data_IF_018153651543
#
_entry.id   IF_018153651543
#
_cell.length_a   1.000
_cell.length_b   1.000
_cell.length_c   1.000
_cell.angle_alpha   90.00
_cell.angle_beta   90.00
_cell.angle_gamma   90.00
#
_symmetry.space_group_name_H-M   'P 1'
#
loop_
_entity.id
_entity.type
_entity.pdbx_description
1 polymer ?
#
# COMPACT_ATOMS: atom_id res chain seq x y z
N UNK A 1 3.92 -0.25 -13.01
CA UNK A 1 5.32 0.03 -14.13
C UNK A 1 4.77 0.24 -15.41
N UNK A 2 5.28 1.52 -16.11
CA UNK A 2 5.39 2.09 -17.51
C UNK A 2 6.83 2.09 -17.76
N UNK A 3 6.56 2.68 -19.34
CA UNK A 3 8.09 3.10 -19.67
C UNK A 3 8.60 4.62 -18.92
N UNK A 4 7.75 5.29 -18.81
CA UNK A 4 8.08 6.56 -17.97
C UNK A 4 7.35 6.99 -16.52
N UNK A 5 7.85 7.84 -15.63
CA UNK A 5 7.15 7.85 -14.65
C UNK A 5 5.89 8.61 -14.86
N UNK A 6 6.01 9.07 -16.00
CA UNK A 6 4.76 10.29 -15.98
C UNK A 6 3.21 9.60 -16.90
N UNK A 7 3.88 7.95 -17.61
CA UNK A 7 2.81 7.26 -18.12
C UNK A 7 2.01 6.18 -16.88
N UNK A 8 3.39 5.98 -16.13
CA UNK A 8 2.97 4.97 -14.73
C UNK A 8 2.19 5.69 -14.09
N UNK A 9 2.35 7.20 -13.75
CA UNK A 9 0.55 8.08 -13.17
C UNK A 9 -0.19 8.63 -14.04
N UNK A 10 -0.66 8.47 -15.32
CA UNK A 10 -1.51 8.23 -15.74
C UNK A 10 -2.05 7.24 -15.61
N UNK A 11 -1.12 5.90 -15.77
CA UNK A 11 -2.24 4.58 -15.77
C UNK A 11 -2.47 4.29 -14.09
N UNK A 12 -2.19 5.06 -13.44
CA UNK A 12 -2.39 4.39 -12.00
C UNK A 12 -3.53 5.27 -11.33
N UNK A 13 -4.35 5.93 -11.96
CA UNK A 13 -5.99 6.42 -11.62
C UNK A 13 -6.39 5.61 -10.53
N UNK A 14 -6.13 4.37 -11.28
CA UNK A 14 -7.06 3.91 -10.34
C UNK A 14 -6.58 3.23 -9.15
N UNK A 15 -5.58 2.98 -8.81
CA UNK A 15 -4.92 2.68 -7.74
C UNK A 15 -5.21 4.02 -6.63
N UNK A 16 -5.13 5.20 -6.67
CA UNK A 16 -5.57 6.37 -5.65
C UNK A 16 -6.81 6.62 -5.47
N UNK A 17 -8.01 5.53 -6.54
CA UNK A 17 -9.28 5.13 -6.43
C UNK A 17 -9.43 4.13 -4.87
N UNK A 18 -8.33 3.27 -4.94
CA UNK A 18 -8.27 2.27 -3.83
C UNK A 18 -8.19 2.61 -2.34
N UNK A 19 -6.50 3.50 -2.53
CA UNK A 19 -6.29 4.19 -1.15
C UNK A 19 -7.16 4.65 -0.53
N UNK A 20 -8.38 5.65 -1.36
CA UNK A 20 -8.95 6.48 -0.96
C UNK A 20 -10.06 5.64 -0.21
N UNK A 21 -10.69 4.92 -1.25
CA UNK A 21 -11.59 3.57 -0.34
C UNK A 21 -11.17 3.33 1.26
N UNK A 22 -10.09 3.17 0.97
CA UNK A 22 -9.30 2.03 1.98
C UNK A 22 -9.67 3.15 3.22
N UNK A 23 -9.14 4.53 3.20
CA UNK A 23 -9.37 5.92 4.06
C UNK A 23 -10.91 6.47 4.64
N UNK A 24 -11.07 6.15 3.20
CA UNK A 24 -13.18 6.17 3.32
C UNK A 24 -13.48 5.92 4.49
N UNK A 25 -13.66 4.52 4.12
CA UNK A 25 -14.10 3.20 4.76
C UNK A 25 -13.25 3.01 6.22
N UNK A 26 -12.06 3.31 6.06
CA UNK A 26 -11.54 3.60 7.63
C UNK A 26 -11.67 4.60 8.81
N UNK A 27 -12.19 5.92 8.11
CA UNK A 27 -12.59 7.35 8.92
C UNK A 27 -13.68 7.69 9.21
N UNK A 28 -14.89 6.85 8.18
CA UNK A 28 -16.35 7.11 7.30
C UNK A 28 -17.02 6.03 8.25
N UNK A 29 -18.45 6.37 8.76
CA UNK A 29 -18.98 5.29 9.21
C UNK A 29 -20.62 5.55 8.43
N UNK A 30 -20.96 4.84 7.85
CA UNK A 30 -22.43 5.19 6.51
C UNK A 30 -22.72 4.08 6.16
N UNK A 31 -24.60 4.10 6.43
CA UNK A 31 -25.53 3.06 5.82
C UNK A 31 -25.12 2.05 4.37
N UNK A 32 -24.71 1.00 4.22
CA UNK A 32 -24.88 0.49 2.91
C UNK A 32 -25.56 1.05 1.81
N UNK A 33 -24.92 1.17 0.34
CA UNK A 33 -25.86 1.85 -0.48
C UNK A 33 -26.39 3.25 -0.40
N UNK A 34 -26.02 4.24 0.56
CA UNK A 34 -25.79 5.72 1.00
C UNK A 34 -25.05 6.47 0.32
N UNK A 35 -24.00 5.78 0.09
CA UNK A 35 -22.87 6.92 -0.03
C UNK A 35 -22.14 6.34 -1.56
N UNK A 36 -22.19 7.34 -2.46
CA UNK A 36 -21.45 7.23 -3.63
C UNK A 36 -19.88 7.58 -3.61
N UNK A 37 -19.14 6.28 -3.18
CA UNK A 37 -17.75 6.59 -2.54
C UNK A 37 -17.39 7.16 -4.18
N UNK A 38 -17.44 6.74 -5.72
CA UNK A 38 -16.88 7.49 -6.73
C UNK A 38 -17.61 8.53 -6.98
N UNK A 39 -18.00 9.02 -6.18
CA UNK A 39 -17.98 10.98 -6.61
C UNK A 39 -17.48 11.41 -5.76
N UNK A 40 -17.29 10.81 -4.05
CA UNK A 40 -16.21 11.37 -3.30
C UNK A 40 -14.98 11.37 -2.99
N UNK A 41 -14.43 10.43 -4.48
CA UNK A 41 -13.38 10.33 -4.95
C UNK A 41 -13.00 11.31 -6.08
N UNK A 42 -14.14 11.95 -7.12
CA UNK A 42 -13.90 12.61 -7.97
C UNK A 42 -13.44 13.93 -7.13
N UNK A 43 -13.98 14.52 -6.00
CA UNK A 43 -13.65 15.65 -5.55
C UNK A 43 -12.12 15.26 -4.66
N UNK A 44 -12.34 14.09 -3.77
CA UNK A 44 -10.88 13.79 -2.85
C UNK A 44 -9.47 13.96 -3.89
N UNK A 45 -9.65 13.03 -5.44
CA UNK A 45 -8.53 13.49 -6.17
C UNK A 45 -8.13 14.35 -6.35
N UNK A 46 -8.71 15.96 -6.57
CA UNK A 46 -8.61 16.82 -6.90
C UNK A 46 -7.46 17.86 -5.65
N UNK A 47 -7.49 17.29 -4.88
CA UNK A 47 -6.70 17.67 -3.57
C UNK A 47 -5.43 17.57 -3.27
N UNK A 48 -4.56 18.23 -2.70
CA UNK A 48 -3.35 18.03 -2.55
C UNK A 48 -2.84 16.72 -2.01
N UNK A 49 -3.92 16.34 -1.21
CA UNK A 49 -3.37 15.00 -0.48
C UNK A 49 -3.71 14.06 -1.99
N UNK A 50 -3.93 13.84 -2.70
CA UNK A 50 -4.11 12.65 -3.80
C UNK A 50 -2.92 12.77 -4.62
N UNK A 51 -2.28 13.80 -4.41
CA UNK A 51 -0.86 14.37 -5.11
C UNK A 51 0.11 13.25 -4.37
N UNK A 52 0.02 13.04 -3.32
CA UNK A 52 1.18 12.85 -2.40
C UNK A 52 0.84 11.32 -2.17
N UNK A 53 0.17 10.84 -2.32
CA UNK A 53 -0.72 9.44 -2.29
C UNK A 53 0.63 8.81 -3.25
N UNK A 54 0.55 9.04 -5.22
CA UNK A 54 1.32 8.98 -6.03
C UNK A 54 2.69 8.69 -5.35
N UNK A 55 2.88 9.17 -4.73
CA UNK A 55 4.73 9.28 -4.22
C UNK A 55 4.79 7.77 -3.34
N UNK A 56 4.37 7.48 -2.61
CA UNK A 56 4.27 6.29 -1.74
C UNK A 56 3.81 4.94 -2.17
N UNK A 57 3.25 5.11 -3.72
CA UNK A 57 3.05 3.53 -4.65
C UNK A 57 4.49 3.10 -5.35
N UNK A 58 4.51 1.73 -5.35
CA UNK A 58 5.31 1.17 -6.44
C UNK A 58 4.87 1.51 -7.85
N UNK A 59 4.75 2.96 -8.17
CA UNK A 59 4.32 3.09 -9.37
C UNK A 59 5.37 4.62 -10.40
N UNK A 60 5.87 4.09 -11.24
CA UNK A 60 6.63 4.90 -12.22
C UNK A 60 7.05 3.67 -12.88
N UNK A 61 8.95 4.72 -13.69
CA UNK A 61 9.60 3.65 -14.56
C UNK A 61 10.32 2.36 -13.94
N UNK A 62 11.09 1.57 -14.88
CA UNK A 62 11.79 0.31 -14.21
C UNK A 62 12.72 0.53 -12.99
N UNK A 63 13.35 1.94 -14.06
CA UNK A 63 14.19 2.45 -12.54
C UNK A 63 13.99 3.02 -11.21
N UNK A 64 12.78 4.01 -11.28
CA UNK A 64 11.73 4.54 -10.22
C UNK A 64 11.61 3.31 -9.68
N UNK A 65 10.86 2.03 -9.84
CA UNK A 65 10.75 0.89 -9.25
C UNK A 65 12.11 0.09 -9.03
N UNK A 66 12.50 -0.09 -9.36
CA UNK A 66 14.11 -0.85 -9.07
C UNK A 66 14.61 0.14 -7.79
N UNK A 67 14.80 1.69 -7.43
CA UNK A 67 14.84 2.37 -6.86
C UNK A 67 14.82 2.09 -5.19
N UNK A 68 12.59 2.01 -5.37
CA UNK A 68 12.09 1.98 -4.52
C UNK A 68 12.04 0.33 -3.91
N UNK A 69 12.57 -0.51 -4.46
CA UNK A 69 12.52 -2.11 -4.21
C UNK A 69 13.73 -2.62 -3.40
N UNK A 70 14.97 -1.46 -4.10
CA UNK A 70 16.21 -1.71 -3.11
C UNK A 70 16.07 -0.96 -2.17
N UNK A 71 15.34 -0.11 -1.66
CA UNK A 71 14.70 0.26 -1.13
C UNK A 71 14.26 -0.36 0.60
N UNK A 72 13.34 -1.20 0.02
CA UNK A 72 12.81 -2.51 0.44
C UNK A 72 13.50 -2.88 0.91
N UNK A 73 14.37 -3.85 -0.04
CA UNK A 73 15.40 -5.37 -0.13
C UNK A 73 16.41 -4.99 1.24
N UNK A 74 16.85 -3.53 1.88
CA UNK A 74 17.91 -3.08 1.74
C UNK A 74 17.21 -3.11 3.59
N UNK A 75 15.71 -2.56 3.71
CA UNK A 75 14.92 -3.00 5.27
C UNK A 75 14.77 -4.66 5.65
N UNK A 76 14.91 -5.66 4.33
CA UNK A 76 15.31 -6.74 5.00
C UNK A 76 13.73 -7.62 4.45
N UNK A 77 13.26 -6.71 3.85
CA UNK A 77 11.73 -7.08 3.19
C UNK A 77 11.94 -7.94 1.74
N UNK A 78 11.15 -9.02 2.05
CA UNK A 78 11.69 -10.47 1.37
C UNK A 78 10.48 -10.90 0.18
N UNK A 79 9.71 -10.46 0.36
CA UNK A 79 8.14 -10.39 -0.10
C UNK A 79 7.33 -9.35 -0.29
N UNK A 80 6.77 -8.99 -1.91
CA UNK A 80 6.53 -7.97 -2.09
C UNK A 80 5.50 -8.51 -2.85
N UNK A 81 3.91 -8.10 -2.71
CA UNK A 81 2.59 -8.79 -3.43
C UNK A 81 2.27 -7.43 -3.93
N UNK A 82 1.69 -7.76 -5.33
CA UNK A 82 1.23 -6.56 -6.39
C UNK A 82 -0.27 -6.68 -6.51
N UNK A 83 -0.76 -5.45 -5.96
CA UNK A 83 -1.72 -4.74 -6.24
C UNK A 83 -2.10 -4.25 -7.65
N UNK A 84 -2.49 -4.39 -8.93
CA UNK A 84 -2.68 -4.03 -9.88
C UNK A 84 -4.03 -3.23 -9.94
N UNK A 85 -5.11 -4.61 -10.31
CA UNK A 85 -6.56 -4.17 -10.23
C UNK A 85 -7.09 -3.64 -9.33
N UNK A 86 -7.08 -2.76 -9.54
CA UNK A 86 -7.82 -1.32 -8.96
C UNK A 86 -7.77 -0.23 -9.58
N UNK A 87 -9.71 0.21 -9.31
CA UNK A 87 -10.33 1.26 -9.74
C UNK A 87 -10.40 0.79 -11.50
N UNK A 88 -10.03 2.03 -12.64
CA UNK A 88 -10.65 1.85 -13.43
C UNK A 88 -9.04 1.05 -14.76
N UNK A 89 -8.00 0.63 -13.92
CA UNK A 89 -6.98 0.45 -14.49
C UNK A 89 -7.44 -0.17 -15.70
N UNK A 90 -7.08 -0.44 -17.34
CA UNK A 90 -7.83 -1.60 -18.08
C UNK A 90 -6.79 -2.70 -18.15
N UNK A 91 -6.97 -3.59 -18.26
CA UNK A 91 -6.50 -5.37 -18.56
C UNK A 91 -5.05 -5.43 -19.14
N UNK A 92 -5.36 -4.39 -20.29
CA UNK A 92 -4.18 -4.16 -21.16
C UNK A 92 -3.26 -3.08 -20.61
N UNK A 93 -3.27 -2.34 -20.04
CA UNK A 93 -2.15 -1.64 -19.09
C UNK A 93 -1.66 -2.46 -17.57
N UNK A 94 -2.63 -2.85 -17.26
CA UNK A 94 -1.95 -4.25 -16.05
C UNK A 94 -1.21 -5.63 -16.60
N UNK A 95 -1.39 -6.33 -17.75
CA UNK A 95 -0.46 -7.16 -18.14
C UNK A 95 0.51 -6.48 -18.98
N UNK A 96 0.36 -5.41 -19.87
CA UNK A 96 1.77 -4.56 -20.29
C UNK A 96 2.59 -3.99 -19.24
N UNK A 97 2.24 -3.22 -17.96
CA UNK A 97 2.73 -2.92 -16.65
C UNK A 97 3.43 -4.45 -16.23
N UNK A 98 3.06 -5.77 -16.31
CA UNK A 98 3.72 -6.71 -15.22
C UNK A 98 4.75 -7.36 -16.34
N UNK A 99 3.88 -7.70 -18.01
CA UNK A 99 5.46 -8.06 -18.60
C UNK A 99 6.21 -7.18 -18.52
N UNK A 100 6.48 -5.87 -18.65
CA UNK A 100 7.52 -4.53 -18.49
C UNK A 100 8.53 -5.06 -16.49
N UNK A 101 8.32 -5.36 -15.94
CA UNK A 101 8.15 -5.63 -14.76
C UNK A 101 9.08 -6.89 -14.55
N UNK A 102 8.58 -7.91 -15.19
CA UNK A 102 9.26 -9.05 -15.33
C UNK A 102 10.33 -9.03 -15.77
N UNK A 103 10.20 -8.56 -17.32
CA UNK A 103 11.29 -8.50 -18.16
C UNK A 103 12.46 -7.23 -17.25
N UNK A 104 12.13 -6.05 -17.09
CA UNK A 104 12.91 -5.30 -16.75
C UNK A 104 13.74 -5.43 -15.64
N UNK A 105 12.78 -5.04 -14.49
CA UNK A 105 12.75 -5.55 -12.90
C UNK A 105 13.19 -6.65 -12.12
N UNK A 106 12.33 -7.40 -12.20
CA UNK A 106 12.75 -8.53 -11.47
C UNK A 106 13.81 -9.66 -11.51
N UNK A 107 14.25 -9.69 -12.91
CA UNK A 107 15.75 -10.24 -12.86
C UNK A 107 16.80 -9.70 -11.86
N UNK A 108 16.90 -8.58 -11.66
CA UNK A 108 17.71 -7.69 -10.62
C UNK A 108 17.79 -8.37 -9.26
N UNK A 109 16.79 -7.99 -8.82
CA UNK A 109 16.06 -8.70 -7.43
C UNK A 109 16.67 -10.40 -7.20
N UNK A 110 15.80 -11.36 -8.28
CA UNK A 110 16.31 -12.82 -8.53
C UNK A 110 17.54 -13.30 -8.41
N UNK A 111 18.41 -12.52 -9.06
CA UNK A 111 19.77 -13.14 -9.10
C UNK A 111 20.56 -12.87 -7.49
N UNK A 112 19.53 -12.34 -6.58
CA UNK A 112 19.93 -12.00 -5.02
C UNK A 112 19.65 -12.72 -4.26
N UNK A 113 18.54 -13.33 -4.50
CA UNK A 113 17.20 -14.12 -3.80
C UNK A 113 17.57 -15.27 -2.94
N UNK A 114 18.87 -15.99 -3.65
CA UNK A 114 19.42 -16.70 -3.03
C UNK A 114 20.67 -16.81 -2.01
N UNK A 115 21.44 -15.45 -1.64
CA UNK A 115 21.71 -14.79 -0.93
C UNK A 115 20.69 -14.61 0.59
N UNK A 116 19.85 -13.87 0.05
CA UNK A 116 18.93 -13.45 1.05
C UNK A 116 18.01 -14.78 1.62
N UNK A 117 17.34 -15.90 0.96
CA UNK A 117 17.43 -17.02 1.22
C UNK A 117 18.02 -17.61 2.46
N UNK A 118 19.00 -17.68 2.22
CA UNK A 118 20.33 -18.09 3.52
C UNK A 118 20.01 -17.19 4.54
N UNK A 119 20.49 -15.93 4.55
CA UNK A 119 20.41 -14.99 5.54
C UNK A 119 19.04 -15.02 6.20
N UNK A 120 17.46 -15.34 5.31
CA UNK A 120 16.58 -15.95 6.66
C UNK A 120 16.90 -17.01 6.75
N UNK A 121 17.37 -17.86 6.42
CA UNK A 121 17.66 -19.57 6.99
C UNK A 121 17.97 -19.24 8.58
N UNK A 122 19.16 -18.68 8.42
CA UNK A 122 20.27 -17.99 9.61
C UNK A 122 19.63 -17.56 10.62
N UNK A 123 18.46 -16.33 10.40
CA UNK A 123 17.90 -15.33 10.94
C UNK A 123 16.90 -16.69 11.54
N UNK A 124 16.12 -17.23 10.91
CA UNK A 124 14.87 -18.24 11.53
C UNK A 124 15.71 -19.67 12.37
N UNK A 125 16.96 -19.96 12.13
CA UNK A 125 17.43 -20.39 12.97
C UNK A 125 18.44 -20.14 14.00
N UNK A 126 18.35 -18.47 14.62
CA UNK A 126 18.95 -17.75 15.66
C UNK A 126 20.35 -18.31 15.36
N UNK A 127 21.05 -18.34 14.33
CA UNK A 127 22.38 -18.55 14.22
C UNK A 127 22.90 -16.81 13.72
N UNK A 128 21.76 -16.26 13.30
CA UNK A 128 22.07 -14.73 13.11
C UNK A 128 20.84 -13.91 14.21
N UNK A 129 21.79 -13.05 15.04
CA UNK A 129 20.52 -12.21 16.44
C UNK A 129 20.13 -10.90 15.33
N UNK A 130 19.00 -10.82 15.31
CA UNK A 130 18.83 -8.91 15.06
C UNK A 130 18.55 -8.80 15.53
N UNK A 131 18.61 -6.99 16.16
CA UNK A 131 18.63 -6.11 16.67
C UNK A 131 17.25 -5.80 16.93
N UNK A 132 16.86 -5.93 18.03
CA UNK A 132 15.82 -5.34 18.75
C UNK A 132 15.19 -4.40 18.89
N UNK A 133 14.61 -3.79 17.80
CA UNK A 133 14.27 -2.28 17.11
C UNK A 133 12.42 -2.37 18.68
N UNK A 134 13.09 -0.98 19.28
CA UNK A 134 11.82 -0.36 20.13
C UNK A 134 10.91 0.05 18.78
N UNK A 135 9.90 -0.62 18.85
CA UNK A 135 8.62 0.14 17.96
C UNK A 135 7.82 0.80 18.29
N UNK A 136 7.70 1.62 19.61
CA UNK A 136 7.06 2.24 20.35
C UNK A 136 6.53 3.59 19.32
N UNK A 137 7.68 4.11 19.10
CA UNK A 137 7.52 5.08 18.05
C UNK A 137 7.33 4.43 16.61
N UNK A 138 7.41 3.47 16.01
CA UNK A 138 7.45 3.24 14.81
C UNK A 138 6.04 2.49 14.80
N UNK A 139 4.77 2.41 15.90
CA UNK A 139 3.77 2.38 15.64
C UNK A 139 3.01 2.95 14.63
N UNK A 140 3.16 4.02 13.95
CA UNK A 140 2.88 4.78 13.34
C UNK A 140 2.95 4.39 11.83
N UNK A 141 2.05 3.82 10.90
CA UNK A 141 2.61 3.52 9.44
C UNK A 141 2.46 4.86 9.13
N UNK A 142 3.79 5.40 8.35
CA UNK A 142 3.81 6.48 7.67
C UNK A 142 2.35 6.73 6.60
N UNK A 143 1.60 6.03 6.39
CA UNK A 143 0.50 6.24 5.61
C UNK A 143 -0.60 6.62 5.89
N UNK A 144 -0.26 6.10 7.58
CA UNK A 144 -1.78 6.76 8.67
C UNK A 144 -1.12 7.98 8.89
N UNK A 145 -0.15 8.75 9.30
CA UNK A 145 0.30 10.16 9.35
C UNK A 145 0.02 10.92 8.14
N UNK A 146 -0.09 10.06 6.93
CA UNK A 146 -0.56 11.20 5.65
C UNK A 146 -2.04 10.94 5.84
N UNK A 147 -2.67 9.96 6.03
CA UNK A 147 -4.50 9.66 6.52
C UNK A 147 -4.95 10.71 7.69
N UNK A 148 -4.04 10.93 8.80
CA UNK A 148 -4.35 11.17 9.89
C UNK A 148 -3.93 12.72 10.58
N UNK A 149 -4.54 13.61 9.94
CA UNK A 149 -4.93 15.42 10.92
C UNK A 149 -5.73 15.77 9.58
N UNK A 150 -7.04 16.83 10.32
CA UNK A 150 -7.45 16.95 11.55
C UNK A 150 -8.95 16.38 11.31
N UNK A 151 -9.13 16.08 12.59
CA UNK A 151 -11.12 15.28 12.79
C UNK A 151 -11.42 14.55 12.50
N UNK A 152 -10.05 13.49 11.81
CA UNK A 152 -10.89 12.04 11.81
C UNK A 152 -9.91 11.13 12.68
N UNK A 153 -10.34 10.28 13.65
CA UNK A 153 -9.98 9.66 14.11
C UNK A 153 -10.41 8.28 14.03
N UNK A 154 -9.70 7.10 13.76
CA UNK A 154 -9.81 5.55 14.03
C UNK A 154 -9.71 5.21 15.39
N UNK A 155 -10.54 4.81 15.85
CA UNK A 155 -10.82 3.97 17.23
C UNK A 155 -9.99 3.12 17.14
N UNK A 156 -9.22 3.65 18.52
CA UNK A 156 -8.73 2.21 19.35
C UNK A 156 -9.09 1.08 19.23
N UNK A 157 -7.95 0.13 19.71
CA UNK A 157 -9.10 -1.50 19.82
C UNK A 157 -9.47 -1.56 20.62
N UNK A 158 -9.53 -0.83 21.29
CA UNK A 158 -10.51 -0.71 22.66
C UNK A 158 -12.18 -0.28 22.32
N UNK A 159 -11.83 0.96 21.68
CA UNK A 159 -13.40 1.43 21.59
C UNK A 159 -13.61 0.59 19.75
N UNK A 160 -13.20 -0.24 18.90
CA UNK A 160 -13.13 -1.13 18.00
C UNK A 160 -14.16 -2.54 18.77
N UNK A 161 -13.63 -2.99 20.05
CA UNK A 161 -14.27 -3.89 20.54
C UNK A 161 -15.48 -4.01 21.11
N UNK A 162 -15.45 -2.48 21.74
CA UNK A 162 -16.94 -1.80 22.29
C UNK A 162 -17.57 -1.91 21.09
N UNK A 163 -17.23 -1.29 20.13
CA UNK A 163 -18.54 -1.22 18.59
C UNK A 163 -19.23 -2.51 18.58
N UNK A 164 -17.83 -3.68 18.48
CA UNK A 164 -18.65 -5.26 17.98
C UNK A 164 -19.21 -5.67 18.82
N UNK A 165 -19.23 -5.65 20.50
CA UNK A 165 -19.82 -5.92 21.56
C UNK A 165 -21.33 -5.52 21.30
N UNK A 166 -21.43 -4.00 21.00
CA UNK A 166 -22.78 -3.57 21.04
C UNK A 166 -23.39 -3.54 19.81
N UNK A 167 -22.59 -4.00 18.37
CA UNK A 167 -23.65 -4.40 17.53
C UNK A 167 -24.46 -6.19 17.56
N UNK A 168 -23.48 -7.02 18.33
CA UNK A 168 -23.70 -8.19 18.98
C UNK A 168 -25.53 -8.24 19.91
N UNK A 169 -25.29 -6.93 20.59
CA UNK A 169 -26.37 -6.90 21.17
C UNK A 169 -27.78 -6.27 20.63
N UNK A 170 -27.58 -5.73 19.96
CA UNK A 170 -28.91 -5.25 18.65
C UNK A 170 -29.09 -6.19 17.68
N UNK A 171 -28.42 -7.49 17.78
CA UNK A 171 -28.43 -8.47 16.68
C UNK A 171 -29.80 -9.36 17.04
N UNK A 172 -30.08 -9.12 18.09
CA UNK A 172 -31.03 -10.24 18.66
C UNK A 172 -32.05 -9.91 18.65
#
# INVERSE_FOLDING_TARGET
CAETDEEARAKAEGWTFFVFCLEYNGTHTYEPGTVNLWEEYQTWRQSGKAQKTFETGLIGSPDTIRRKLREFEASGIDQIILLNQSGKTSHHDICESLQLFAREVMPEFHERDAEHQEWKRAVMAKEIELEDIDLKDHKRLAVMDAMSQEGRHRPSQEEIAAKMAAKEKTAV
#
